data_IF_923819092113
#
_entry.id   IF_923819092113
#
_cell.length_a   1.000
_cell.length_b   1.000
_cell.length_c   1.000
_cell.angle_alpha   90.00
_cell.angle_beta   90.00
_cell.angle_gamma   90.00
#
_symmetry.space_group_name_H-M   'P 1'
#
loop_
_entity.id
_entity.type
_entity.pdbx_description
1 polymer ?
#
# COMPACT_ATOMS: atom_id res chain seq x y z
N UNK A 1 52.55 -1.20 2.91
CA UNK A 1 50.99 -0.97 3.27
C UNK A 1 49.98 -1.08 2.59
N UNK A 2 49.32 -2.03 2.28
CA UNK A 2 47.96 -1.83 1.29
C UNK A 2 46.36 -2.28 1.95
N UNK A 3 45.70 -1.44 2.22
CA UNK A 3 44.64 -1.80 3.34
C UNK A 3 43.81 -2.36 1.80
N UNK A 4 43.48 -3.72 2.10
CA UNK A 4 42.39 -4.30 1.65
C UNK A 4 41.11 -4.54 2.76
N UNK A 5 39.91 -4.06 1.95
CA UNK A 5 38.81 -3.61 3.02
C UNK A 5 37.83 -4.40 2.16
N UNK A 6 37.59 -5.60 2.63
CA UNK A 6 36.90 -6.77 2.40
C UNK A 6 35.45 -6.96 3.29
N UNK A 7 34.88 -5.73 3.27
CA UNK A 7 33.60 -5.73 3.40
C UNK A 7 32.69 -6.68 3.15
N UNK A 8 32.38 -7.88 3.36
CA UNK A 8 31.17 -9.13 3.00
C UNK A 8 30.26 -8.26 3.25
N UNK A 9 29.45 -7.69 2.08
CA UNK A 9 27.65 -7.20 2.52
C UNK A 9 27.03 -8.64 3.04
N UNK A 10 26.85 -9.04 4.42
CA UNK A 10 26.50 -9.96 5.09
C UNK A 10 24.38 -9.39 4.35
N UNK A 11 24.00 -9.65 3.33
CA UNK A 11 22.57 -9.88 3.13
C UNK A 11 21.20 -10.13 4.45
N UNK A 12 21.02 -8.90 4.98
CA UNK A 12 19.71 -9.27 5.44
C UNK A 12 18.86 -9.58 4.69
N UNK A 13 18.08 -10.91 5.62
CA UNK A 13 17.19 -11.50 4.67
C UNK A 13 15.68 -10.26 4.84
N UNK A 14 15.49 -9.52 3.43
CA UNK A 14 14.56 -9.12 3.37
C UNK A 14 13.22 -10.24 3.57
N UNK A 15 12.51 -9.44 4.31
CA UNK A 15 11.26 -9.80 4.41
C UNK A 15 10.42 -9.74 3.09
N UNK A 16 10.98 -10.02 1.63
CA UNK A 16 9.92 -10.15 0.98
C UNK A 16 9.30 -11.22 0.63
N UNK A 17 8.11 -11.39 0.94
CA UNK A 17 6.74 -12.52 0.69
C UNK A 17 6.83 -11.97 -0.89
N UNK A 18 6.57 -13.33 -1.48
CA UNK A 18 6.60 -13.66 -3.06
C UNK A 18 5.55 -12.63 -3.60
N UNK A 19 5.87 -11.82 -4.50
CA UNK A 19 4.87 -11.03 -5.59
C UNK A 19 3.96 -11.84 -6.58
N UNK A 20 4.50 -12.75 -6.79
CA UNK A 20 3.87 -13.81 -7.44
C UNK A 20 1.85 -13.74 -7.02
N UNK A 21 1.19 -13.46 -8.02
CA UNK A 21 -0.27 -13.38 -8.14
C UNK A 21 -0.64 -12.38 -7.59
N UNK A 22 0.21 -11.37 -7.44
CA UNK A 22 -0.49 -9.84 -6.76
C UNK A 22 -1.35 -9.11 -7.61
N UNK A 23 -1.68 -8.06 -7.71
CA UNK A 23 -2.03 -7.18 -8.44
C UNK A 23 -0.62 -6.51 -9.10
N UNK A 24 -1.09 -6.36 -10.87
CA UNK A 24 0.57 -5.75 -11.07
C UNK A 24 0.90 -4.48 -10.71
N UNK A 25 -0.57 -3.56 -10.51
CA UNK A 25 -0.55 -1.85 -10.19
C UNK A 25 -0.07 -1.61 -8.56
N UNK A 26 -0.36 -2.80 -8.22
CA UNK A 26 0.01 -2.84 -6.48
C UNK A 26 1.80 -3.19 -6.34
N UNK A 27 2.17 -3.91 -7.12
CA UNK A 27 3.70 -4.42 -7.19
C UNK A 27 4.39 -2.93 -7.97
N UNK A 28 4.00 -2.64 -8.54
CA UNK A 28 4.30 -1.37 -9.46
C UNK A 28 4.17 -0.06 -8.24
N UNK A 29 3.09 0.28 -7.55
CA UNK A 29 3.51 1.20 -6.74
C UNK A 29 4.34 1.20 -5.11
N UNK A 30 4.54 -0.62 -5.23
CA UNK A 30 5.09 -0.65 -3.40
C UNK A 30 6.16 -1.76 -3.72
N UNK A 31 6.76 -2.27 -4.71
CA UNK A 31 7.73 -2.77 -5.11
C UNK A 31 8.17 -4.20 -3.84
N UNK A 32 8.69 -4.07 -3.64
CA UNK A 32 9.05 -5.28 -2.56
C UNK A 32 8.14 -5.21 -1.42
N UNK A 33 7.88 -4.42 -1.03
CA UNK A 33 6.89 -4.39 0.10
C UNK A 33 5.22 -4.53 -0.26
N UNK A 34 5.07 -4.67 -1.46
CA UNK A 34 3.80 -5.21 -2.37
C UNK A 34 3.19 -6.79 -1.60
N UNK A 35 3.82 -7.70 -0.96
CA UNK A 35 3.53 -9.28 -0.21
C UNK A 35 3.48 -8.64 0.72
N UNK A 36 4.01 -7.87 1.66
CA UNK A 36 3.74 -7.42 3.15
C UNK A 36 2.13 -6.89 3.03
N UNK A 37 1.79 -5.38 2.09
CA UNK A 37 0.68 -4.82 2.11
C UNK A 37 -0.67 -5.61 2.60
N UNK A 38 -0.66 -6.79 1.36
CA UNK A 38 -1.93 -7.61 1.16
C UNK A 38 -1.44 -9.04 2.43
N UNK A 39 -0.46 -9.17 2.77
CA UNK A 39 -0.03 -9.86 4.39
C UNK A 39 -0.57 -9.63 5.58
N UNK A 40 -0.62 -8.11 5.68
CA UNK A 40 -0.70 -7.18 7.02
C UNK A 40 -2.10 -6.73 7.03
N UNK A 41 -2.91 -7.16 5.78
CA UNK A 41 -4.52 -6.76 5.29
C UNK A 41 -5.50 -7.46 6.84
N UNK A 42 -5.98 -6.96 7.32
CA UNK A 42 -7.42 -7.33 8.31
C UNK A 42 -8.37 -6.99 7.47
N UNK A 43 -8.59 -6.04 6.94
CA UNK A 43 -10.05 -5.88 6.03
C UNK A 43 -10.25 -7.12 5.01
N UNK A 44 -11.34 -6.97 5.04
CA UNK A 44 -12.29 -7.89 4.22
C UNK A 44 -11.39 -7.57 2.64
N UNK A 45 -11.73 -8.91 1.78
CA UNK A 45 -11.40 -8.78 0.47
C UNK A 45 -10.44 -8.02 -0.16
N UNK A 46 -9.38 -8.10 0.62
CA UNK A 46 -7.88 -7.03 0.48
C UNK A 46 -7.17 -6.83 -0.93
N UNK A 47 -7.22 -7.54 -1.54
CA UNK A 47 -6.85 -7.56 -2.96
C UNK A 47 -8.00 -6.96 -3.88
N UNK A 48 -8.96 -6.51 -3.46
CA UNK A 48 -10.01 -5.91 -4.62
C UNK A 48 -9.69 -4.71 -4.40
N UNK A 49 -10.54 -4.03 -5.35
CA UNK A 49 -10.47 -2.73 -5.99
C UNK A 49 -11.53 -1.53 -4.77
N UNK A 50 -10.77 -0.53 -3.88
CA UNK A 50 -11.23 0.22 -3.31
C UNK A 50 -13.04 0.91 -4.15
N UNK A 51 -12.82 0.65 -5.41
CA UNK A 51 -14.01 1.23 -6.12
C UNK A 51 -14.06 0.75 -7.95
N UNK A 52 -15.04 0.61 -8.35
CA UNK A 52 -15.25 0.43 -9.98
C UNK A 52 -14.28 1.62 -10.95
N UNK A 53 -13.69 0.61 -11.30
CA UNK A 53 -12.09 1.66 -12.22
C UNK A 53 -11.09 2.08 -11.86
N UNK A 54 -10.87 1.97 -10.31
CA UNK A 54 -9.89 2.05 -9.50
C UNK A 54 -9.07 1.37 -9.35
N UNK A 55 -7.46 1.09 -9.80
CA UNK A 55 -6.62 -0.15 -9.67
C UNK A 55 -5.81 0.02 -8.17
N UNK A 56 -6.55 0.54 -7.29
CA UNK A 56 -6.24 0.78 -5.69
C UNK A 56 -6.95 -0.08 -5.34
N UNK A 57 -6.12 -1.33 -4.26
CA UNK A 57 -6.84 -2.17 -3.28
C UNK A 57 -7.21 -2.13 -1.81
N UNK A 58 -7.94 -2.63 -1.59
CA UNK A 58 -8.38 -2.50 -0.44
C UNK A 58 -7.65 -2.26 0.72
N UNK A 59 -6.39 -3.22 0.26
CA UNK A 59 -4.86 -3.56 1.25
C UNK A 59 -4.41 -2.25 1.32
N UNK A 60 -4.09 -1.18 0.70
CA UNK A 60 -3.46 -0.08 0.41
C UNK A 60 -3.89 0.90 1.34
N UNK A 61 -5.73 0.76 1.29
CA UNK A 61 -5.97 2.33 2.65
C UNK A 61 -5.58 1.43 3.93
N UNK A 62 -5.55 0.54 4.22
CA UNK A 62 -5.24 0.20 5.75
C UNK A 62 -4.06 0.45 5.89
N UNK A 63 -2.98 0.00 4.34
CA UNK A 63 -1.84 -0.04 4.66
C UNK A 63 -1.28 1.42 5.04
N UNK A 64 -2.10 2.59 4.30
CA UNK A 64 -1.74 3.99 4.76
C UNK A 64 -2.28 4.69 5.71
N UNK A 65 -3.19 4.30 6.33
CA UNK A 65 -3.53 4.35 7.54
C UNK A 65 -2.23 3.80 8.76
N UNK A 66 -1.97 2.48 8.65
CA UNK A 66 -1.57 1.06 10.04
C UNK A 66 0.04 1.27 9.54
N UNK A 67 0.72 1.59 8.01
CA UNK A 67 2.09 1.95 8.27
C UNK A 67 2.55 3.75 7.26
N UNK A 68 1.19 4.01 6.96
CA UNK A 68 2.10 4.88 6.26
C UNK A 68 1.23 6.63 7.09
N UNK A 69 0.42 6.55 7.59
CA UNK A 69 -0.14 6.93 8.94
C UNK A 69 -0.73 8.32 8.56
N UNK A 70 -1.54 7.99 7.61
CA UNK A 70 -2.75 8.07 7.22
C UNK A 70 -3.69 8.74 8.15
N UNK A 71 -4.06 10.14 8.72
CA UNK A 71 -5.07 10.33 9.79
C UNK A 71 -6.93 10.68 9.06
N UNK A 72 -6.84 10.96 7.92
CA UNK A 72 -8.29 11.18 7.66
C UNK A 72 -8.28 10.56 6.14
N UNK A 73 -9.48 10.91 5.54
CA UNK A 73 -10.01 10.70 4.28
C UNK A 73 -9.01 11.39 3.23
N UNK A 74 -8.61 12.27 3.21
CA UNK A 74 -7.95 13.33 2.15
C UNK A 74 -6.28 12.49 2.39
N UNK A 75 -5.91 12.01 3.50
CA UNK A 75 -4.54 11.68 3.44
C UNK A 75 -4.32 10.19 2.64
N UNK A 76 -5.41 9.43 2.51
CA UNK A 76 -5.69 8.41 1.72
C UNK A 76 -6.15 8.91 0.70
N UNK A 77 -6.79 9.47 0.07
CA UNK A 77 -7.43 9.55 -1.07
C UNK A 77 -6.85 10.47 -1.93
N UNK A 78 -6.08 11.85 -1.88
CA UNK A 78 -5.49 12.93 -2.71
C UNK A 78 -3.76 12.66 -1.80
N UNK A 79 -3.52 11.95 -0.74
CA UNK A 79 -1.98 11.85 -1.00
C UNK A 79 -1.10 10.65 -1.25
N UNK A 80 -1.61 9.57 -0.50
CA UNK A 80 -1.49 8.57 -0.50
C UNK A 80 -1.41 7.51 -1.75
N UNK A 81 -2.52 7.64 -1.92
CA UNK A 81 -3.17 6.91 -3.37
C UNK A 81 -2.87 7.73 -4.54
N UNK A 82 -3.37 9.30 -4.35
CA UNK A 82 -3.56 10.28 -5.37
C UNK A 82 -4.80 10.13 -6.33
N UNK A 83 -5.73 8.91 -5.88
CA UNK A 83 -6.75 8.89 -6.35
C UNK A 83 -7.23 10.31 -6.21
N UNK A 84 -7.76 11.37 -5.55
CA UNK A 84 -8.10 12.40 -5.75
C UNK A 84 -7.70 13.48 -6.79
N UNK A 85 -6.45 13.35 -7.76
CA UNK A 85 -6.40 13.93 -8.76
C UNK A 85 -7.48 13.81 -9.92
N UNK A 86 -8.53 12.97 -10.14
CA UNK A 86 -9.68 13.08 -11.32
C UNK A 86 -10.89 12.77 -10.11
N UNK A 87 -11.19 13.90 -9.77
CA UNK A 87 -12.72 14.45 -9.04
C UNK A 87 -13.83 12.80 -9.04
N UNK A 88 -13.94 12.53 -10.31
CA UNK A 88 -14.84 11.46 -10.20
C UNK A 88 -14.50 9.99 -9.65
N UNK A 89 -13.51 10.31 -9.75
CA UNK A 89 -12.11 8.98 -8.82
C UNK A 89 -12.37 9.02 -7.58
N UNK A 90 -12.29 10.53 -6.96
CA UNK A 90 -12.22 10.69 -5.95
C UNK A 90 -13.63 10.47 -4.77
N UNK A 91 -14.41 10.73 -5.65
CA UNK A 91 -15.92 10.47 -5.60
C UNK A 91 -16.16 9.20 -4.89
N UNK A 92 -16.12 8.13 -6.33
CA UNK A 92 -16.39 6.89 -5.91
C UNK A 92 -15.05 6.42 -4.75
N UNK A 93 -14.29 6.76 -4.50
CA UNK A 93 -13.15 6.00 -3.78
C UNK A 93 -13.41 6.68 -2.01
N UNK A 94 -14.20 7.85 -2.04
CA UNK A 94 -14.01 8.78 -0.87
C UNK A 94 -14.74 7.44 0.43
N UNK A 95 -16.74 6.92 -0.01
CA UNK A 95 -17.28 5.68 0.65
C UNK A 95 -16.25 4.69 1.56
N UNK A 96 -14.93 4.03 0.47
CA UNK A 96 -14.27 3.29 0.84
C UNK A 96 -13.16 3.47 1.28
N UNK A 97 -12.57 5.06 1.96
CA UNK A 97 -11.95 5.47 2.22
C UNK A 97 -12.50 6.05 3.95
N UNK A 98 -13.74 6.46 4.13
CA UNK A 98 -14.07 6.63 5.38
C UNK A 98 -14.63 5.45 6.12
N UNK A 99 -15.09 4.04 5.52
CA UNK A 99 -15.06 2.84 6.21
C UNK A 99 -13.70 2.70 6.59
N UNK A 100 -12.63 2.72 6.28
CA UNK A 100 -11.34 2.57 6.96
C UNK A 100 -10.92 3.45 7.81
N UNK A 101 -11.19 5.01 7.88
CA UNK A 101 -10.47 5.97 8.91
C UNK A 101 -11.75 5.17 10.49
N UNK A 102 -12.98 5.28 10.30
CA UNK A 102 -13.85 5.00 11.41
C UNK A 102 -13.74 3.45 12.07
N UNK A 103 -12.44 2.60 11.20
CA UNK A 103 -12.49 1.45 11.60
C UNK A 103 -11.29 1.67 12.92
N UNK A 104 -10.37 2.60 12.38
CA UNK A 104 -9.00 2.01 12.77
C UNK A 104 -8.41 3.34 13.71
N UNK A 105 -9.69 4.38 14.12
CA UNK A 105 -9.60 5.80 14.55
C UNK A 105 -10.43 5.81 15.57
#
# INVERSE_FOLDING_TARGET
>A
MAYSNSARVTSMPSATGSVAGLPASLVRRYGAEAAKVVATATCKRPTEPVAEGIDVTRAEFEYAITHEGALDVSDIVDRRTRIGLVESDRERAVPAAEEFVARLL
#
